data_IF_934774862976
#
_entry.id   IF_934774862976
#
_cell.length_a   1.000
_cell.length_b   1.000
_cell.length_c   1.000
_cell.angle_alpha   90.00
_cell.angle_beta   90.00
_cell.angle_gamma   90.00
#
_symmetry.space_group_name_H-M   'P 1'
#
loop_
_entity.id
_entity.type
_entity.pdbx_description
1 polymer ?
#
# COMPACT_ATOMS: atom_id res chain seq x y z
N UNK A 1 -9.67 2.14 -13.80
CA UNK A 1 -8.93 3.43 -14.70
C UNK A 1 -7.94 3.79 -13.82
N UNK A 2 -6.78 4.40 -14.37
CA UNK A 2 -5.40 4.36 -13.83
C UNK A 2 -5.25 5.86 -13.66
N UNK A 3 -5.21 6.30 -11.88
CA UNK A 3 -4.97 7.35 -11.58
C UNK A 3 -3.26 7.67 -11.46
N UNK A 4 -3.08 8.67 -12.53
CA UNK A 4 -1.53 9.51 -12.58
C UNK A 4 -0.80 9.58 -11.45
N UNK A 5 0.38 9.14 -11.09
CA UNK A 5 1.10 9.66 -9.67
C UNK A 5 2.15 10.45 -10.05
N UNK A 6 2.96 11.27 -9.46
CA UNK A 6 4.33 12.24 -9.89
C UNK A 6 3.42 13.40 -9.91
N UNK A 7 4.29 14.00 -10.44
CA UNK A 7 3.86 15.67 -11.01
C UNK A 7 2.95 15.48 -12.23
N UNK A 8 1.81 16.21 -12.25
CA UNK A 8 0.74 16.68 -13.22
C UNK A 8 0.41 17.45 -13.29
N UNK A 9 0.28 17.57 -14.69
CA UNK A 9 -0.70 18.95 -15.45
C UNK A 9 -2.05 18.99 -14.83
N UNK A 10 -2.64 20.46 -14.83
CA UNK A 10 -4.49 20.10 -15.03
C UNK A 10 -4.79 19.32 -15.78
N UNK A 11 -3.96 18.96 -17.48
CA UNK A 11 -4.71 17.60 -18.01
C UNK A 11 -4.64 16.60 -17.82
N UNK A 12 -3.63 16.05 -16.35
CA UNK A 12 -3.78 14.78 -16.01
C UNK A 12 -2.17 14.06 -16.76
N UNK A 13 -1.56 15.03 -17.53
CA UNK A 13 -0.29 14.53 -18.31
C UNK A 13 0.70 14.84 -17.23
N UNK A 14 1.32 13.81 -17.20
CA UNK A 14 2.95 13.61 -16.36
C UNK A 14 4.19 14.60 -16.90
N UNK A 15 4.34 14.96 -15.52
CA UNK A 15 5.57 15.95 -15.78
C UNK A 15 7.04 15.25 -15.66
N UNK A 16 8.19 15.24 -16.84
CA UNK A 16 9.11 14.40 -17.15
C UNK A 16 10.21 14.39 -15.30
N UNK A 17 9.88 12.97 -14.74
CA UNK A 17 10.93 12.81 -13.89
C UNK A 17 12.45 12.83 -14.13
N UNK A 18 13.27 13.49 -13.64
CA UNK A 18 14.48 13.18 -14.10
C UNK A 18 15.41 12.28 -12.80
N UNK A 19 15.56 13.05 -11.66
CA UNK A 19 15.86 11.60 -10.71
C UNK A 19 15.05 11.63 -9.52
N UNK A 20 15.01 10.63 -8.66
CA UNK A 20 14.82 10.23 -7.01
C UNK A 20 16.24 9.99 -6.54
N UNK A 21 15.81 10.78 -5.34
CA UNK A 21 17.12 10.23 -3.90
C UNK A 21 16.42 10.18 -3.02
N UNK A 22 16.37 9.05 -2.36
CA UNK A 22 15.10 8.52 -1.19
C UNK A 22 16.83 8.40 0.01
N UNK A 23 17.02 8.55 1.03
CA UNK A 23 17.58 8.82 2.32
C UNK A 23 16.48 7.82 3.24
N UNK A 24 16.93 7.03 3.79
CA UNK A 24 16.82 6.52 4.95
C UNK A 24 17.13 6.22 6.01
N UNK A 25 16.31 6.21 7.26
CA UNK A 25 16.69 5.88 8.54
C UNK A 25 15.91 4.85 9.00
N UNK A 26 16.47 3.62 9.85
CA UNK A 26 15.94 2.55 10.02
C UNK A 26 16.50 2.55 11.57
N UNK A 27 15.52 2.63 12.60
CA UNK A 27 15.54 2.44 14.27
C UNK A 27 15.20 1.34 14.60
N UNK A 28 15.38 0.81 14.69
CA UNK A 28 14.71 -0.49 15.35
C UNK A 28 13.70 -1.80 13.96
N UNK A 29 12.20 -0.94 14.58
CA UNK A 29 11.13 -1.59 13.49
C UNK A 29 10.72 -0.47 12.60
N UNK A 30 11.25 0.92 12.89
CA UNK A 30 10.56 2.41 12.58
C UNK A 30 11.48 2.96 11.06
N UNK A 31 11.01 3.05 9.93
CA UNK A 31 11.86 3.90 9.44
C UNK A 31 11.41 5.37 9.20
N UNK A 32 12.31 5.85 9.11
CA UNK A 32 11.82 7.25 8.71
C UNK A 32 12.62 8.17 7.34
N UNK A 33 11.64 8.01 6.53
CA UNK A 33 12.05 8.21 5.08
C UNK A 33 12.22 9.76 4.32
N UNK A 34 12.94 10.34 3.64
CA UNK A 34 12.58 11.48 2.89
C UNK A 34 13.16 11.38 1.70
N UNK A 35 12.09 11.15 0.82
CA UNK A 35 12.14 11.38 -0.77
C UNK A 35 11.96 12.40 -1.28
N UNK A 36 12.89 12.70 -2.18
CA UNK A 36 13.34 13.99 -2.92
C UNK A 36 13.06 13.88 -4.26
N UNK A 37 12.21 14.04 -5.54
CA UNK A 37 11.69 13.72 -6.72
C UNK A 37 12.50 15.12 -7.45
N UNK A 38 12.95 15.13 -8.30
CA UNK A 38 13.33 15.84 -9.03
C UNK A 38 12.68 16.06 -10.91
N UNK A 39 11.78 16.85 -10.91
CA UNK A 39 11.21 17.19 -12.35
C UNK A 39 11.55 18.52 -12.94
N UNK A 40 10.96 18.50 -14.67
CA UNK A 40 11.78 20.01 -15.21
C UNK A 40 10.60 20.34 -16.06
N UNK A 41 10.17 21.41 -16.14
CA UNK A 41 9.16 21.63 -16.94
C UNK A 41 9.95 22.22 -18.44
N UNK A 42 9.77 20.91 -19.59
CA UNK A 42 10.16 20.97 -20.54
C UNK A 42 10.04 21.69 -22.06
N UNK A 43 8.43 22.01 -21.35
CA UNK A 43 7.25 22.58 -22.41
C UNK A 43 7.32 24.02 -23.14
N UNK A 44 7.20 24.52 -23.44
CA UNK A 44 7.34 26.03 -24.21
C UNK A 44 6.23 27.03 -23.18
N UNK A 45 5.47 26.54 -23.03
CA UNK A 45 4.64 27.01 -22.28
C UNK A 45 4.65 26.72 -20.22
N UNK A 46 3.91 27.86 -20.12
CA UNK A 46 3.65 27.48 -18.19
C UNK A 46 2.43 26.47 -18.04
N UNK A 47 2.83 25.58 -17.00
CA UNK A 47 2.55 24.41 -16.42
C UNK A 47 1.95 24.62 -14.97
N UNK A 48 0.08 24.30 -15.08
CA UNK A 48 0.03 24.30 -13.43
C UNK A 48 -0.16 22.83 -13.46
N UNK A 49 0.70 22.26 -12.13
CA UNK A 49 1.07 21.32 -11.58
C UNK A 49 0.68 20.84 -10.21
N UNK A 50 0.29 19.33 -10.58
CA UNK A 50 -0.72 18.96 -9.13
C UNK A 50 0.33 17.59 -8.88
N UNK A 51 0.78 17.43 -7.60
CA UNK A 51 1.66 16.36 -6.86
C UNK A 51 0.73 15.43 -6.20
N UNK A 52 0.85 14.03 -6.96
CA UNK A 52 0.02 12.83 -6.38
C UNK A 52 0.69 11.80 -5.81
N UNK A 53 1.17 11.25 -4.25
CA UNK A 53 1.70 10.53 -4.02
C UNK A 53 1.34 9.48 -2.84
N UNK A 54 1.41 8.33 -3.60
CA UNK A 54 0.59 7.23 -2.92
C UNK A 54 1.63 6.71 -1.91
N UNK A 55 1.14 6.34 -0.57
CA UNK A 55 1.61 5.72 0.96
C UNK A 55 1.10 4.50 1.65
N UNK A 56 1.82 3.56 2.12
CA UNK A 56 0.85 2.84 2.89
C UNK A 56 0.16 3.71 4.34
N UNK A 57 -1.19 2.73 4.14
CA UNK A 57 -2.30 3.49 4.97
C UNK A 57 -1.56 3.31 6.62
N UNK A 58 -0.71 2.62 6.89
CA UNK A 58 0.41 2.53 7.85
C UNK A 58 1.30 3.96 7.99
N UNK A 59 1.71 4.74 7.52
CA UNK A 59 2.82 5.53 6.96
C UNK A 59 2.05 6.80 7.76
N UNK A 60 3.22 7.77 8.45
CA UNK A 60 2.41 9.43 8.68
C UNK A 60 4.11 10.30 7.90
N UNK A 61 3.31 10.71 7.31
CA UNK A 61 4.12 12.01 6.35
C UNK A 61 4.24 13.29 7.73
N UNK A 62 5.10 13.99 7.86
CA UNK A 62 5.29 15.18 8.50
C UNK A 62 6.22 15.95 8.01
N UNK A 63 6.54 16.28 6.99
CA UNK A 63 7.06 17.14 6.20
C UNK A 63 6.88 17.26 4.17
N UNK A 64 6.54 18.15 3.80
CA UNK A 64 6.33 18.42 2.48
C UNK A 64 7.13 19.89 2.02
N UNK A 65 7.81 19.71 1.65
CA UNK A 65 8.82 21.06 0.89
C UNK A 65 9.15 20.71 -1.16
N UNK A 66 8.39 22.13 -1.60
CA UNK A 66 8.62 22.42 -3.08
C UNK A 66 9.74 23.69 -3.18
N UNK A 67 10.75 22.73 -3.76
CA UNK A 67 11.81 23.87 -4.45
C UNK A 67 11.60 24.21 -5.90
N UNK A 68 10.81 25.60 -5.91
CA UNK A 68 10.60 26.00 -7.68
C UNK A 68 11.78 27.12 -7.80
N UNK A 69 12.41 26.95 -8.65
CA UNK A 69 13.32 28.33 -9.03
C UNK A 69 13.85 28.33 -7.76
N UNK A 70 14.38 28.18 -6.85
CA UNK A 70 15.40 28.62 -5.93
C UNK A 70 14.46 29.29 -4.65
N UNK A 71 13.60 29.24 -4.43
CA UNK A 71 12.09 29.50 -3.71
C UNK A 71 11.50 28.24 -2.90
N UNK A 72 11.82 28.42 -1.96
CA UNK A 72 11.37 27.10 -1.00
C UNK A 72 9.87 27.43 -0.70
N UNK A 73 9.03 26.84 -0.57
CA UNK A 73 7.36 26.35 -0.42
C UNK A 73 7.97 25.23 0.79
N UNK A 74 7.40 25.93 2.01
CA UNK A 74 7.44 24.47 3.08
C UNK A 74 5.52 24.43 3.55
N UNK A 75 5.40 23.46 3.57
CA UNK A 75 4.38 22.71 3.61
C UNK A 75 3.73 23.03 5.45
N UNK A 76 2.76 24.16 5.93
CA UNK A 76 2.61 24.11 7.16
C UNK A 76 1.49 23.49 8.10
N UNK A 77 1.52 22.34 8.56
CA UNK A 77 0.74 21.14 9.56
C UNK A 77 -0.96 22.14 9.63
N UNK A 78 -1.78 22.48 9.82
CA UNK A 78 -2.70 22.85 10.19
C UNK A 78 -4.40 22.35 10.73
N UNK A 79 -5.01 22.65 11.07
CA UNK A 79 -6.58 21.72 11.30
C UNK A 79 -7.11 22.05 10.18
N UNK A 80 -7.78 20.47 9.62
CA UNK A 80 -8.47 20.60 8.54
C UNK A 80 -9.53 22.05 7.78
N UNK A 81 -9.90 22.15 8.81
CA UNK A 81 -11.00 23.22 9.10
C UNK A 81 -10.18 24.81 9.08
N UNK A 82 -9.31 24.70 9.52
CA UNK A 82 -8.36 25.88 9.37
C UNK A 82 -8.16 25.79 7.69
N UNK A 83 -7.26 24.92 7.63
CA UNK A 83 -6.52 24.82 7.03
C UNK A 83 -7.16 25.30 5.31
N UNK A 84 -8.45 24.61 5.20
CA UNK A 84 -9.37 25.44 3.37
C UNK A 84 -9.35 26.49 3.90
N UNK A 85 -9.92 27.32 5.35
CA UNK A 85 -10.05 28.67 5.57
C UNK A 85 -8.87 29.40 5.05
N UNK A 86 -7.74 29.02 5.25
CA UNK A 86 -6.84 29.97 5.62
C UNK A 86 -6.30 29.93 3.72
N UNK A 87 -6.57 28.99 3.24
CA UNK A 87 -6.01 28.37 1.42
C UNK A 87 -7.15 29.57 0.87
N UNK A 88 -8.78 29.65 0.75
CA UNK A 88 -9.84 30.48 0.38
C UNK A 88 -9.51 31.43 0.73
N UNK A 89 -9.01 32.21 1.95
CA UNK A 89 -8.89 33.60 1.99
C UNK A 89 -7.56 33.96 1.30
N UNK A 90 -6.54 33.35 1.14
CA UNK A 90 -5.56 33.37 0.11
C UNK A 90 -5.51 33.72 -1.23
N UNK A 91 -6.45 32.43 -1.74
CA UNK A 91 -6.61 32.71 -3.30
C UNK A 91 -7.68 33.48 -3.24
N UNK A 92 -8.38 34.61 -2.38
CA UNK A 92 -9.57 35.93 -2.15
C UNK A 92 -8.66 36.88 -2.46
N UNK A 93 -7.78 37.11 -1.77
CA UNK A 93 -6.84 37.90 -1.91
C UNK A 93 -5.82 38.36 -2.95
N UNK A 94 -5.75 36.96 -4.30
CA UNK A 94 -4.80 36.83 -4.98
C UNK A 94 -3.52 36.38 -4.79
N UNK A 95 -3.34 36.34 -3.49
CA UNK A 95 -1.71 35.53 -3.17
C UNK A 95 -1.92 33.71 -3.97
N UNK A 96 -0.40 33.44 -3.97
CA UNK A 96 -0.55 31.97 -4.38
C UNK A 96 -0.41 31.02 -3.28
N UNK A 97 -1.20 29.99 -2.80
CA UNK A 97 -1.56 29.36 -2.26
C UNK A 97 -1.46 28.05 -2.42
N UNK A 98 -1.07 26.93 -1.66
CA UNK A 98 -1.07 25.54 -1.65
C UNK A 98 -1.56 24.66 -0.48
N UNK A 99 -2.55 23.68 -1.38
CA UNK A 99 -3.00 23.05 0.05
C UNK A 99 -3.00 21.76 -0.04
N UNK A 100 -2.03 20.96 0.70
CA UNK A 100 -2.35 19.38 1.14
C UNK A 100 -3.00 18.57 1.66
N UNK A 101 -4.04 18.07 0.94
CA UNK A 101 -4.58 16.83 1.63
C UNK A 101 -4.15 15.86 1.46
N UNK A 102 -4.96 14.88 2.16
CA UNK A 102 -5.36 13.19 2.25
C UNK A 102 -6.60 13.19 1.47
N UNK A 103 -6.58 12.60 0.55
CA UNK A 103 -8.35 12.47 -0.66
C UNK A 103 -8.89 11.88 -0.05
N UNK A 104 -10.27 12.15 0.09
CA UNK A 104 -11.39 11.69 0.68
C UNK A 104 -12.66 10.29 0.38
N UNK A 105 -11.47 9.75 -1.28
CA UNK A 105 -12.33 8.96 -1.40
C UNK A 105 -11.01 7.73 -0.90
N UNK A 106 -10.02 7.79 -0.68
CA UNK A 106 -8.47 6.97 -0.65
C UNK A 106 -7.73 7.54 0.34
N UNK A 107 -7.53 6.73 1.70
CA UNK A 107 -6.60 6.98 2.47
C UNK A 107 -5.08 6.99 2.28
N UNK A 108 -4.67 6.61 0.90
CA UNK A 108 -3.51 6.51 0.90
C UNK A 108 -3.11 7.10 -0.21
N UNK A 109 -3.54 8.14 -0.51
CA UNK A 109 -3.01 9.12 -1.41
C UNK A 109 -3.21 10.47 -0.98
N UNK A 110 -1.87 11.18 -1.03
CA UNK A 110 -1.84 12.39 -0.63
C UNK A 110 -1.77 13.31 -2.20
N UNK A 111 -2.33 14.48 -2.07
CA UNK A 111 -2.45 15.69 -3.53
C UNK A 111 -2.11 17.02 -2.90
N UNK A 112 -1.14 17.47 -3.47
CA UNK A 112 -0.56 18.65 -3.25
C UNK A 112 -0.01 19.55 -4.88
N UNK A 113 -1.22 20.98 -4.81
CA UNK A 113 -1.00 21.75 -5.98
C UNK A 113 0.49 22.32 -5.54
N UNK A 114 1.48 22.63 -6.97
CA UNK A 114 2.59 22.69 -6.64
C UNK A 114 2.73 24.27 -7.63
N UNK A 115 1.60 24.52 -7.80
CA UNK A 115 1.33 25.85 -8.54
C UNK A 115 2.07 26.09 -10.09
N UNK A 116 2.22 27.25 -10.50
CA UNK A 116 2.70 27.06 -12.11
C UNK A 116 3.63 26.99 -12.21
N UNK A 117 4.25 26.50 -13.28
CA UNK A 117 5.95 26.08 -13.56
C UNK A 117 6.18 26.84 -14.59
N UNK A 118 6.85 27.66 -14.41
CA UNK A 118 7.64 28.03 -16.02
C UNK A 118 8.38 27.57 -17.21
N UNK A 119 8.40 27.56 -18.14
CA UNK A 119 9.50 26.86 -19.20
C UNK A 119 10.53 26.68 -18.70
N UNK A 120 11.35 25.37 -19.02
CA UNK A 120 12.37 25.31 -18.11
C UNK A 120 13.06 24.98 -16.69
N UNK A 121 11.76 25.95 -15.88
CA UNK A 121 11.44 25.73 -14.35
C UNK A 121 12.04 24.23 -13.58
N UNK A 122 12.47 24.11 -12.87
CA UNK A 122 13.39 22.89 -11.85
C UNK A 122 12.68 23.22 -10.65
N UNK A 123 11.91 22.14 -10.26
CA UNK A 123 11.02 21.33 -9.10
C UNK A 123 11.95 20.30 -8.85
N UNK A 124 12.11 20.13 -7.27
CA UNK A 124 12.60 19.37 -6.01
C UNK A 124 11.22 19.18 -5.36
N UNK A 125 10.37 18.55 -5.51
CA UNK A 125 9.61 18.05 -3.96
C UNK A 125 10.14 16.80 -3.54
N UNK A 126 10.59 17.27 -1.98
CA UNK A 126 10.79 16.61 -0.87
C UNK A 126 9.76 16.27 0.16
N UNK A 127 9.40 14.88 0.24
CA UNK A 127 8.54 14.19 1.01
C UNK A 127 9.23 13.44 2.13
N UNK A 128 8.59 13.91 3.60
CA UNK A 128 8.97 12.86 4.81
C UNK A 128 8.15 12.77 5.57
N UNK A 129 8.51 11.00 5.73
CA UNK A 129 7.24 10.39 6.60
C UNK A 129 7.83 9.25 6.89
N UNK A 130 7.32 8.61 8.18
CA UNK A 130 7.78 7.68 8.68
C UNK A 130 6.79 6.37 8.83
N UNK A 131 7.08 5.33 9.01
CA UNK A 131 6.63 3.77 9.24
C UNK A 131 7.10 2.96 9.59
N UNK A 132 6.15 1.84 10.20
CA UNK A 132 6.53 1.03 11.25
C UNK A 132 6.87 -0.55 9.99
N UNK A 133 7.93 -1.18 10.10
CA UNK A 133 7.80 -2.14 9.46
C UNK A 133 7.90 -3.40 9.89
N UNK A 134 7.26 -4.45 9.05
CA UNK A 134 6.39 -5.84 9.54
C UNK A 134 7.96 -6.47 9.68
N UNK A 135 7.58 -7.83 10.17
CA UNK A 135 8.57 -8.57 10.99
C UNK A 135 8.02 -9.94 9.75
N UNK A 136 8.90 -10.54 8.97
CA UNK A 136 8.53 -11.82 7.80
C UNK A 136 8.77 -12.89 8.85
N UNK A 137 7.90 -13.92 8.46
CA UNK A 137 7.65 -15.19 8.97
C UNK A 137 9.61 -15.86 9.27
N UNK A 138 10.27 -15.41 8.50
CA UNK A 138 11.95 -15.89 8.65
C UNK A 138 12.69 -15.22 9.03
N UNK A 139 12.11 -13.91 10.06
CA UNK A 139 12.66 -13.00 10.86
C UNK A 139 13.12 -11.89 10.04
N UNK A 140 12.79 -11.58 8.74
CA UNK A 140 13.63 -10.27 7.76
C UNK A 140 12.34 -9.19 8.65
N UNK A 141 12.96 -8.38 8.59
CA UNK A 141 12.40 -7.00 8.78
C UNK A 141 12.38 -6.47 7.45
N UNK A 142 11.40 -6.42 6.84
CA UNK A 142 11.38 -5.68 5.44
C UNK A 142 10.68 -4.58 5.24
N UNK A 143 11.49 -3.44 4.52
CA UNK A 143 11.20 -2.15 3.98
C UNK A 143 11.35 -2.49 1.94
N UNK A 144 9.79 -1.40 1.57
CA UNK A 144 9.43 -1.05 0.52
C UNK A 144 9.31 -0.11 -0.03
N UNK A 145 10.17 0.35 -0.84
CA UNK A 145 9.76 1.63 -1.32
C UNK A 145 9.28 1.35 -2.99
N UNK A 146 7.90 1.60 -2.91
CA UNK A 146 7.03 1.30 -3.81
C UNK A 146 7.46 2.23 -5.23
N UNK A 147 7.68 1.40 -6.42
CA UNK A 147 7.96 1.94 -7.41
C UNK A 147 7.18 2.47 -8.12
N UNK A 148 5.96 3.58 -7.17
CA UNK A 148 4.81 4.02 -7.45
C UNK A 148 5.54 5.29 -7.55
N UNK A 149 6.15 5.86 -7.88
CA UNK A 149 6.48 6.91 -8.89
C UNK A 149 6.32 6.69 -10.21
N UNK A 150 5.71 5.80 -10.84
CA UNK A 150 4.90 5.31 -11.84
C UNK A 150 3.31 4.65 -11.88
N UNK A 151 2.62 5.50 -12.10
CA UNK A 151 1.24 5.41 -11.83
C UNK A 151 0.60 3.19 -11.99
N UNK A 152 0.92 2.78 -10.48
CA UNK A 152 -0.22 1.95 -10.40
C UNK A 152 -1.04 1.55 -9.57
N UNK A 153 -1.65 2.68 -8.90
CA UNK A 153 -2.87 2.44 -8.50
C UNK A 153 -3.91 2.95 -8.77
N UNK A 154 -4.87 1.95 -9.52
CA UNK A 154 -6.19 2.81 -10.23
C UNK A 154 -7.16 2.15 -9.02
N UNK A 155 -7.78 3.24 -8.64
CA UNK A 155 -8.80 3.67 -7.64
C UNK A 155 -10.02 3.73 -8.63
N UNK A 156 -11.09 2.76 -9.14
CA UNK A 156 -11.86 3.31 -9.86
C UNK A 156 -13.41 3.13 -8.69
N UNK A 157 -13.57 4.32 -8.41
CA UNK A 157 -14.85 4.68 -7.63
C UNK A 157 -15.72 6.28 -7.76
N UNK A 158 -14.75 7.10 -7.86
CA UNK A 158 -15.04 8.66 -7.17
C UNK A 158 -16.31 9.01 -8.02
N UNK A 159 -17.41 9.90 -7.25
CA UNK A 159 -18.24 10.50 -7.86
C UNK A 159 -17.87 11.70 -8.38
N UNK A 160 -18.81 12.49 -9.72
CA UNK A 160 -17.89 13.34 -9.69
C UNK A 160 -17.58 14.82 -9.70
N UNK A 161 -17.67 14.86 -8.09
CA UNK A 161 -16.94 16.09 -7.43
C UNK A 161 -15.73 15.54 -7.31
N UNK A 162 -15.20 14.19 -7.42
CA UNK A 162 -13.47 14.50 -7.54
C UNK A 162 -12.73 15.01 -8.30
N UNK A 163 -11.92 15.69 -8.22
CA UNK A 163 -10.50 15.79 -9.30
C UNK A 163 -9.91 14.11 -9.59
N UNK A 164 -10.10 13.94 -11.09
CA UNK A 164 -9.65 13.16 -12.03
C UNK A 164 -10.57 12.21 -12.94
N UNK A 165 -10.79 12.51 -13.90
CA UNK A 165 -10.88 12.00 -14.92
C UNK A 165 -10.50 11.78 -16.48
N UNK A 166 -9.95 10.96 -16.85
CA UNK A 166 -9.86 10.23 -18.25
C UNK A 166 -8.67 9.43 -18.55
N UNK A 167 -7.90 9.37 -19.63
CA UNK A 167 -7.62 8.13 -20.74
C UNK A 167 -5.92 8.16 -20.43
N UNK A 168 -5.57 7.07 -20.76
CA UNK A 168 -4.19 6.60 -20.15
C UNK A 168 -2.90 7.08 -21.62
N UNK A 169 -2.23 8.00 -21.05
CA UNK A 169 -1.08 7.67 -22.36
C UNK A 169 0.05 6.19 -21.94
N UNK A 170 -0.11 5.94 -22.70
CA UNK A 170 0.51 4.40 -22.58
C UNK A 170 2.36 4.91 -23.26
N UNK A 171 2.82 5.29 -21.78
CA UNK A 171 4.41 5.45 -22.72
C UNK A 171 5.27 4.32 -22.00
N UNK A 172 5.78 3.94 -23.13
CA UNK A 172 6.99 2.77 -23.55
C UNK A 172 7.98 2.94 -21.98
N UNK A 173 7.70 1.62 -21.12
CA UNK A 173 8.67 1.40 -20.61
C UNK A 173 10.23 1.86 -20.72
N UNK A 174 10.82 1.97 -21.88
CA UNK A 174 11.83 2.11 -22.34
C UNK A 174 12.82 2.76 -22.69
N UNK A 175 12.03 4.40 -22.72
CA UNK A 175 12.38 5.07 -22.33
C UNK A 175 12.85 6.35 -21.29
N UNK A 176 12.47 6.40 -20.11
CA UNK A 176 12.48 6.89 -18.66
C UNK A 176 14.05 7.25 -18.50
N UNK A 177 14.94 8.37 -18.49
CA UNK A 177 15.81 8.09 -18.09
C UNK A 177 16.51 8.80 -16.84
N UNK A 178 15.25 7.89 -15.60
CA UNK A 178 15.19 8.33 -14.00
C UNK A 178 16.62 7.26 -13.58
N UNK A 179 17.42 8.34 -13.18
CA UNK A 179 18.14 7.46 -12.05
C UNK A 179 17.77 7.86 -11.11
N UNK A 180 17.73 6.72 -9.77
CA UNK A 180 17.57 6.36 -8.33
C UNK A 180 18.69 6.23 -7.71
N UNK A 181 18.83 7.18 -6.67
CA UNK A 181 19.64 7.12 -5.76
C UNK A 181 19.13 6.66 -4.32
N UNK A 182 18.77 5.60 -3.26
CA UNK A 182 18.87 5.33 -2.77
C UNK A 182 20.11 5.03 -1.44
N UNK A 183 20.35 5.62 0.20
CA UNK A 183 20.72 5.38 0.81
C UNK A 183 20.43 4.89 2.22
N UNK A 184 20.24 4.08 3.21
CA UNK A 184 19.78 3.35 4.20
C UNK A 184 20.75 3.18 4.83
N UNK A 185 20.21 4.21 6.13
CA UNK A 185 21.60 3.78 7.81
C UNK A 185 20.03 3.20 8.62
N UNK A 186 20.51 2.22 8.84
CA UNK A 186 20.02 0.96 9.65
C UNK A 186 20.50 1.17 10.93
N UNK A 187 19.99 1.17 12.55
CA UNK A 187 20.58 1.34 13.79
C UNK A 187 19.30 0.19 14.72
N UNK A 188 20.23 -0.94 15.20
CA UNK A 188 19.32 -1.38 16.15
C UNK A 188 20.24 -1.84 17.36
N UNK A 189 19.60 -2.32 18.41
CA UNK A 189 20.31 -2.84 19.59
C UNK A 189 20.51 -4.05 19.20
N UNK A 190 20.45 -4.72 18.89
CA UNK A 190 20.92 -6.60 17.98
C UNK A 190 21.69 -5.90 17.04
N UNK A 191 22.73 -7.01 16.50
CA UNK A 191 23.75 -7.11 15.69
C UNK A 191 23.32 -7.18 14.60
N UNK A 192 23.37 -6.58 13.35
CA UNK A 192 23.06 -6.65 11.95
C UNK A 192 23.55 -7.93 11.28
N UNK A 193 22.86 -8.68 11.13
CA UNK A 193 23.74 -9.73 10.50
C UNK A 193 23.61 -9.72 9.24
N UNK A 194 22.64 -9.42 8.17
CA UNK A 194 22.65 -9.65 6.73
C UNK A 194 21.48 -8.29 6.32
N UNK A 195 21.63 -8.14 5.12
CA UNK A 195 21.02 -7.56 4.15
C UNK A 195 20.95 -7.77 2.69
N UNK A 196 19.76 -7.83 2.62
CA UNK A 196 19.25 -8.45 1.17
C UNK A 196 18.42 -7.44 0.51
N UNK A 197 18.50 -7.38 -0.49
CA UNK A 197 17.26 -6.70 -2.05
C UNK A 197 17.63 -7.34 -2.97
N UNK A 198 16.02 -7.16 -3.49
CA UNK A 198 15.94 -7.91 -4.96
C UNK A 198 16.29 -6.89 -6.20
N UNK A 199 17.34 -5.20 -5.58
CA UNK A 199 18.00 -4.66 -6.48
C UNK A 199 19.49 -4.92 -6.08
N UNK A 200 20.38 -4.96 -6.57
CA UNK A 200 21.89 -5.08 -6.31
C UNK A 200 22.22 -3.60 -5.56
N UNK A 201 23.00 -4.22 -4.23
CA UNK A 201 23.53 -2.97 -3.24
C UNK A 201 24.75 -2.90 -3.04
N UNK A 202 25.34 -1.74 -2.92
CA UNK A 202 26.68 -1.40 -2.20
C UNK A 202 27.33 -2.44 -1.33
N UNK A 203 28.23 -2.78 -1.26
CA UNK A 203 28.72 -3.18 -0.32
C UNK A 203 28.31 -2.91 1.32
N UNK A 204 27.50 -3.37 2.09
CA UNK A 204 27.56 -2.97 3.47
C UNK A 204 28.38 -2.32 4.47
N UNK A 205 28.51 -1.17 4.57
CA UNK A 205 29.37 -0.67 5.44
C UNK A 205 28.71 -0.30 6.97
N UNK A 206 29.69 -1.35 7.93
CA UNK A 206 29.08 -1.12 9.03
C UNK A 206 30.01 -0.32 9.74
N UNK A 207 28.82 1.09 11.07
CA UNK A 207 29.35 2.22 11.17
C UNK A 207 30.13 1.85 12.81
N UNK A 208 30.28 0.87 12.82
CA UNK A 208 30.68 0.26 14.45
C UNK A 208 31.32 -1.26 14.36
N UNK A 209 32.20 -1.46 15.48
CA UNK A 209 32.67 -2.71 15.54
C UNK A 209 31.48 -4.25 16.17
N UNK A 210 30.53 -3.44 16.39
CA UNK A 210 29.21 -4.22 17.72
C UNK A 210 28.14 -4.53 16.10
N UNK A 211 28.61 -3.94 15.20
CA UNK A 211 27.63 -4.10 13.92
C UNK A 211 26.22 -3.72 14.54
N UNK A 212 25.83 -2.85 15.18
CA UNK A 212 24.44 -2.43 15.29
C UNK A 212 24.27 -1.45 14.68
N UNK A 213 25.22 -0.85 14.02
CA UNK A 213 25.08 0.19 12.47
C UNK A 213 25.46 0.12 11.43
N UNK A 214 24.65 0.07 10.31
CA UNK A 214 25.29 0.07 8.94
C UNK A 214 24.61 0.90 7.94
N UNK A 215 25.76 1.56 6.96
CA UNK A 215 24.78 1.94 5.59
C UNK A 215 24.83 1.32 4.61
N UNK A 216 23.42 1.01 3.92
CA UNK A 216 23.17 0.18 2.66
C UNK A 216 22.84 1.16 1.68
N UNK A 217 23.58 1.01 0.18
CA UNK A 217 22.76 2.04 -0.49
C UNK A 217 22.35 1.23 -1.82
N UNK A 218 21.73 1.58 -2.91
CA UNK A 218 21.38 1.23 -4.13
C UNK A 218 22.79 1.33 -4.64
N UNK A 219 23.32 0.02 -5.55
CA UNK A 219 24.26 0.40 -6.75
C UNK A 219 24.07 1.42 -7.68
N UNK A 220 25.18 2.05 -8.27
CA UNK A 220 25.10 2.70 -9.39
C UNK A 220 24.27 2.38 -10.46
N UNK A 221 23.39 3.04 -11.16
CA UNK A 221 22.94 2.96 -12.46
C UNK A 221 21.70 2.47 -12.61
N UNK A 222 21.05 2.00 -11.41
CA UNK A 222 19.94 1.25 -10.74
C UNK A 222 18.54 2.15 -11.73
N UNK A 223 17.58 1.44 -12.38
CA UNK A 223 16.66 1.61 -12.98
C UNK A 223 15.39 1.97 -12.39
N UNK A 224 14.64 2.34 -11.65
CA UNK A 224 13.49 2.56 -11.18
C UNK A 224 12.17 2.09 -11.99
N UNK A 225 12.40 0.45 -12.45
CA UNK A 225 11.57 -0.31 -13.03
C UNK A 225 10.44 -1.22 -12.06
N UNK A 226 10.74 -1.19 -10.92
CA UNK A 226 10.19 -2.37 -10.04
C UNK A 226 10.32 -1.59 -8.51
N UNK A 227 9.16 -2.46 -7.89
CA UNK A 227 9.50 -1.71 -6.06
C UNK A 227 10.74 -2.37 -5.58
N UNK A 228 11.60 -1.26 -4.82
CA UNK A 228 12.91 -1.84 -4.22
C UNK A 228 12.43 -1.95 -2.66
N UNK A 229 13.11 -3.52 -2.48
CA UNK A 229 12.40 -3.87 -1.47
C UNK A 229 13.87 -4.32 -0.66
N UNK A 230 14.12 -4.08 0.67
CA UNK A 230 14.91 -4.23 1.55
C UNK A 230 14.43 -4.96 2.83
N UNK A 231 15.22 -5.95 3.02
CA UNK A 231 15.15 -7.15 3.93
C UNK A 231 16.36 -7.23 4.72
N UNK A 232 16.14 -7.00 6.40
CA UNK A 232 17.15 -6.95 7.19
C UNK A 232 17.23 -7.62 8.14
N UNK A 233 18.27 -8.57 8.54
CA UNK A 233 18.26 -9.31 9.61
C UNK A 233 18.85 -8.71 10.41
N UNK A 234 17.91 -9.01 11.85
CA UNK A 234 18.93 -8.40 13.40
C UNK A 234 19.06 -10.13 13.94
N UNK A 235 20.77 -9.89 14.47
CA UNK A 235 20.58 -11.60 15.20
C UNK A 235 19.86 -12.26 16.63
N UNK A 236 19.13 -11.62 17.17
CA UNK A 236 18.26 -11.60 18.06
C UNK A 236 16.57 -10.83 17.77
N UNK A 237 15.92 -10.99 16.69
CA UNK A 237 14.92 -9.90 16.71
C UNK A 237 13.59 -10.55 16.96
N UNK A 238 13.67 -11.48 17.94
CA UNK A 238 12.81 -12.35 18.49
C UNK A 238 12.88 -11.67 20.25
N UNK A 239 13.99 -11.05 20.51
CA UNK A 239 14.26 -11.01 22.15
C UNK A 239 13.86 -9.55 22.12
N UNK A 240 12.63 -9.32 23.26
CA UNK A 240 12.19 -8.17 23.56
C UNK A 240 13.34 -6.72 23.77
N UNK A 241 12.74 -5.73 23.10
CA UNK A 241 13.79 -4.70 22.30
C UNK A 241 12.89 -2.93 22.65
N UNK A 242 13.66 -2.05 23.42
CA UNK A 242 13.20 -0.71 23.59
C UNK A 242 13.80 0.21 23.16
N UNK A 243 13.00 0.57 22.68
CA UNK A 243 13.87 2.04 21.99
C UNK A 243 13.40 3.12 22.69
N UNK A 244 14.17 4.42 22.96
CA UNK A 244 13.82 5.57 23.61
C UNK A 244 14.15 6.65 22.75
N UNK A 245 13.20 7.50 22.80
CA UNK A 245 13.64 8.84 22.41
C UNK A 245 13.31 9.77 23.30
N UNK A 246 14.34 10.94 23.42
CA UNK A 246 14.31 11.70 24.26
C UNK A 246 13.65 12.76 23.66
N UNK A 247 12.89 13.25 24.76
CA UNK A 247 12.04 14.79 23.86
C UNK A 247 12.74 16.46 23.66
N UNK A 248 12.67 16.81 22.44
CA UNK A 248 13.35 18.04 22.13
C UNK A 248 13.25 18.92 23.56
N UNK A 249 14.43 19.84 23.88
CA UNK A 249 14.44 20.47 25.68
C UNK A 249 13.50 21.76 25.03
N UNK A 250 13.25 21.75 23.33
CA UNK A 250 13.39 23.83 23.63
C UNK A 250 11.84 23.54 22.99
N UNK A 251 10.89 22.67 23.63
CA UNK A 251 9.44 22.77 23.23
C UNK A 251 8.61 23.29 24.13
N UNK A 252 7.60 23.62 23.47
CA UNK A 252 6.53 24.87 24.69
C UNK A 252 6.20 23.92 25.83
N UNK A 253 5.98 24.21 26.86
CA UNK A 253 5.12 23.36 27.71
C UNK A 253 4.01 22.75 27.31
N UNK A 254 3.84 21.57 28.42
CA UNK A 254 2.61 20.96 27.34
C UNK A 254 3.15 20.31 26.01
N UNK A 255 3.88 20.33 25.56
CA UNK A 255 3.83 19.75 23.96
C UNK A 255 4.47 17.89 23.90
N UNK A 256 3.49 17.11 23.43
CA UNK A 256 4.12 15.77 23.53
C UNK A 256 5.70 15.70 22.77
N UNK A 257 5.94 16.38 21.94
CA UNK A 257 7.32 16.65 21.41
C UNK A 257 8.49 16.65 23.10
N UNK A 258 7.88 17.47 24.14
CA UNK A 258 8.84 16.91 24.77
C UNK A 258 9.25 16.20 25.76
N UNK A 259 8.07 15.36 25.93
CA UNK A 259 8.21 14.22 26.76
C UNK A 259 9.04 13.36 26.32
N UNK A 260 9.92 12.35 26.77
CA UNK A 260 10.31 11.44 26.81
C UNK A 260 9.67 9.79 26.46
N UNK A 261 9.73 9.14 24.97
CA UNK A 261 8.84 8.42 24.25
C UNK A 261 9.48 6.79 24.60
N UNK A 262 8.98 6.03 24.81
CA UNK A 262 9.03 4.61 24.57
C UNK A 262 8.74 3.43 23.72
N UNK A 263 9.41 3.20 22.71
CA UNK A 263 8.59 1.80 21.94
C UNK A 263 9.30 1.02 22.49
N UNK A 264 8.34 -0.61 23.01
CA UNK A 264 8.90 -1.23 23.38
C UNK A 264 8.18 -2.93 21.97
N UNK A 265 8.96 -3.20 21.42
CA UNK A 265 9.13 -4.20 20.35
C UNK A 265 9.03 -5.81 21.24
N UNK A 266 8.15 -6.65 20.78
CA UNK A 266 7.99 -7.91 21.54
C UNK A 266 7.22 -8.66 20.39
N UNK A 267 8.08 -10.08 19.81
CA UNK A 267 8.15 -10.53 18.00
C UNK A 267 8.44 -11.57 19.23
N UNK A 268 7.94 -12.20 19.71
CA UNK A 268 8.45 -13.95 20.42
C UNK A 268 8.42 -14.80 18.98
N UNK A 269 8.91 -15.61 19.28
CA UNK A 269 9.17 -16.89 18.08
C UNK A 269 8.47 -17.81 18.70
N UNK A 270 7.11 -18.15 18.20
CA UNK A 270 6.49 -19.01 18.91
C UNK A 270 6.51 -20.05 17.95
N UNK A 271 6.72 -21.16 18.39
CA UNK A 271 7.02 -22.15 17.54
C UNK A 271 5.84 -23.05 17.05
N UNK A 272 5.45 -23.42 15.61
CA UNK A 272 4.35 -23.93 15.07
C UNK A 272 4.05 -24.74 16.15
N UNK A 273 2.73 -24.82 16.72
CA UNK A 273 1.85 -25.53 17.19
C UNK A 273 2.16 -26.88 16.20
N UNK A 274 2.36 -28.62 16.30
CA UNK A 274 2.08 -29.60 15.85
C UNK A 274 0.31 -29.20 15.30
N UNK A 275 0.15 -29.45 13.86
CA UNK A 275 -1.18 -28.90 13.54
C UNK A 275 -2.38 -29.99 14.31
N UNK A 276 -2.73 -29.92 15.07
CA UNK A 276 -4.04 -30.54 15.58
C UNK A 276 -5.12 -30.44 14.26
N UNK A 277 -4.24 -31.88 13.43
CA UNK A 277 -5.35 -32.06 12.10
C UNK A 277 -5.95 -31.02 11.46
N UNK A 278 -5.60 -30.00 10.79
CA UNK A 278 -6.03 -28.50 10.65
C UNK A 278 -7.67 -28.82 9.91
N UNK A 279 -8.53 -28.94 11.25
CA UNK A 279 -10.50 -28.87 11.20
C UNK A 279 -10.47 -27.21 10.53
N UNK A 280 -10.74 -26.65 9.70
CA UNK A 280 -10.75 -25.53 9.28
C UNK A 280 -12.43 -25.66 8.04
N UNK A 281 -13.02 -24.76 8.44
CA UNK A 281 -13.95 -24.20 7.35
C UNK A 281 -13.36 -23.47 5.97
N UNK A 282 -12.93 -23.74 4.65
CA UNK A 282 -12.14 -22.65 3.89
C UNK A 282 -13.20 -22.75 2.90
N UNK A 283 -13.59 -20.60 2.90
CA UNK A 283 -14.73 -20.65 2.27
C UNK A 283 -13.86 -19.52 1.02
N UNK A 284 -14.25 -19.61 -0.25
CA UNK A 284 -13.34 -18.90 -1.07
C UNK A 284 -14.39 -17.91 -2.32
N UNK A 285 -14.54 -16.80 -2.47
CA UNK A 285 -15.39 -15.59 -2.93
C UNK A 285 -14.17 -15.50 -3.81
N UNK A 286 -14.90 -15.79 -4.87
CA UNK A 286 -14.29 -15.71 -6.34
C UNK A 286 -15.69 -14.40 -6.75
N UNK A 287 -14.48 -13.56 -7.57
CA UNK A 287 -15.06 -12.53 -8.49
C UNK A 287 -15.06 -12.81 -9.87
N UNK A 288 -16.47 -12.79 -10.27
CA UNK A 288 -16.27 -13.15 -11.86
C UNK A 288 -17.46 -11.89 -12.25
N UNK A 289 -16.95 -10.47 -12.06
CA UNK A 289 -17.50 -9.20 -12.48
C UNK A 289 -16.82 -9.23 -13.75
N UNK A 290 -17.60 -8.19 -14.23
CA UNK A 290 -16.95 -7.76 -16.19
C UNK A 290 -15.60 -7.51 -16.31
N UNK A 291 -15.18 -6.73 -15.11
CA UNK A 291 -13.46 -6.01 -15.03
C UNK A 291 -12.53 -7.51 -14.92
N UNK A 292 -12.97 -8.41 -14.54
CA UNK A 292 -11.87 -9.75 -14.70
C UNK A 292 -11.70 -10.56 -15.94
N UNK A 293 -12.72 -9.95 -16.92
CA UNK A 293 -12.52 -10.68 -18.29
C UNK A 293 -11.11 -9.74 -18.83
N UNK A 294 -11.17 -8.60 -18.35
CA UNK A 294 -9.54 -7.68 -18.54
C UNK A 294 -8.22 -8.35 -18.55
N UNK A 295 -7.66 -8.39 -19.59
CA UNK A 295 -6.12 -9.24 -19.51
C UNK A 295 -5.57 -8.55 -17.99
N UNK A 296 -4.15 -9.36 -17.91
CA UNK A 296 -3.44 -9.39 -16.71
C UNK A 296 -2.22 -8.44 -17.20
N UNK A 297 -2.22 -7.84 -18.47
CA UNK A 297 -1.19 -6.93 -18.96
C UNK A 297 -1.40 -6.36 -19.90
N UNK A 298 -1.32 -5.40 -20.40
CA UNK A 298 -1.68 -4.60 -22.03
C UNK A 298 -0.45 -4.65 -23.03
N UNK A 299 -0.03 -6.39 -22.69
CA UNK A 299 1.45 -6.44 -23.78
C UNK A 299 0.80 -7.24 -24.09
N UNK A 300 0.80 -7.51 -25.81
CA UNK A 300 0.18 -8.28 -26.48
C UNK A 300 0.56 -9.82 -26.04
N UNK A 301 -1.13 -10.70 -25.57
CA UNK A 301 -1.04 -12.28 -25.43
C UNK A 301 -1.26 -12.45 -23.92
N UNK A 302 -2.04 -11.68 -23.62
CA UNK A 302 -1.33 -11.86 -21.51
C UNK A 302 -3.06 -12.31 -21.31
N UNK A 303 -3.40 -13.36 -20.46
CA UNK A 303 -4.44 -14.26 -19.59
C UNK A 303 -4.98 -13.27 -19.34
N UNK A 304 -6.88 -13.81 -19.62
CA UNK A 304 -7.64 -12.85 -18.83
C UNK A 304 -7.40 -12.73 -17.29
N UNK A 305 -7.87 -12.16 -16.70
CA UNK A 305 -7.60 -11.90 -14.77
C UNK A 305 -8.24 -13.42 -14.55
N UNK A 306 -9.73 -13.73 -14.65
CA UNK A 306 -10.71 -14.89 -14.70
C UNK A 306 -9.54 -16.08 -14.49
N UNK A 307 -8.72 -16.37 -15.55
CA UNK A 307 -7.93 -17.40 -15.73
C UNK A 307 -7.25 -17.96 -14.99
N UNK A 308 -6.32 -16.84 -14.57
CA UNK A 308 -5.38 -16.47 -13.44
C UNK A 308 -5.32 -16.89 -12.14
N UNK A 309 -7.27 -16.44 -11.67
CA UNK A 309 -7.43 -16.69 -10.66
C UNK A 309 -7.83 -18.33 -10.54
N UNK A 310 -8.94 -18.61 -11.37
CA UNK A 310 -9.09 -20.26 -11.31
C UNK A 310 -7.62 -21.13 -11.65
N UNK A 311 -6.61 -20.49 -11.96
CA UNK A 311 -5.30 -21.63 -11.79
C UNK A 311 -4.85 -21.45 -10.40
N UNK A 312 -5.11 -20.53 -9.45
CA UNK A 312 -4.46 -20.26 -8.62
C UNK A 312 -5.58 -20.64 -7.27
N UNK A 313 -7.04 -20.92 -7.62
CA UNK A 313 -8.00 -21.36 -6.77
C UNK A 313 -7.50 -22.96 -6.70
N UNK A 314 -7.63 -23.37 -8.54
CA UNK A 314 -7.27 -25.31 -8.35
C UNK A 314 -6.21 -25.76 -7.42
N UNK A 315 -5.38 -24.51 -7.38
CA UNK A 315 -3.56 -24.83 -6.47
C UNK A 315 -3.98 -24.97 -5.38
N UNK A 316 -5.10 -23.83 -4.78
CA UNK A 316 -5.15 -24.04 -3.14
C UNK A 316 -6.19 -25.07 -3.40
N UNK A 317 -7.38 -25.32 -3.82
CA UNK A 317 -7.96 -26.65 -3.33
C UNK A 317 -6.98 -27.49 -3.41
N UNK A 318 -6.05 -28.06 -4.18
CA UNK A 318 -5.02 -29.50 -4.20
C UNK A 318 -4.55 -29.25 -3.06
N UNK A 319 -4.12 -27.98 -2.46
CA UNK A 319 -3.33 -27.83 -0.99
C UNK A 319 -4.12 -28.07 -0.04
N UNK A 320 -5.38 -28.19 0.61
CA UNK A 320 -6.29 -28.41 1.52
C UNK A 320 -6.30 -29.06 2.27
N UNK A 321 -5.86 -29.02 3.59
CA UNK A 321 -5.88 -30.09 4.55
C UNK A 321 -6.60 -31.00 4.51
N UNK A 322 -6.47 -32.43 4.33
CA UNK A 322 -7.75 -33.18 4.87
C UNK A 322 -8.31 -33.37 6.13
N UNK A 323 -9.68 -33.32 5.94
CA UNK A 323 -10.68 -33.72 7.26
C UNK A 323 -11.33 -32.01 7.20
N UNK A 324 -10.81 -31.07 6.42
CA UNK A 324 -11.31 -29.83 6.59
C UNK A 324 -12.75 -29.62 5.50
N UNK A 325 -13.94 -28.61 5.64
CA UNK A 325 -14.66 -27.97 5.25
C UNK A 325 -14.49 -27.01 4.16
N UNK A 326 -15.53 -27.25 2.92
CA UNK A 326 -14.71 -26.20 1.90
C UNK A 326 -16.11 -25.55 1.04
N UNK A 327 -16.24 -24.49 0.79
CA UNK A 327 -17.07 -24.00 -0.83
C UNK A 327 -16.46 -23.45 -1.38
N UNK A 328 -17.21 -22.61 -2.41
CA UNK A 328 -16.36 -21.21 -3.52
C UNK A 328 -17.71 -20.92 -3.99
N UNK A 329 -18.05 -19.27 -4.04
CA UNK A 329 -18.87 -18.49 -3.91
C UNK A 329 -18.57 -17.91 -5.29
N UNK A 330 -19.18 -18.03 -6.39
CA UNK A 330 -18.69 -16.86 -7.55
C UNK A 330 -19.33 -15.34 -7.22
N UNK A 331 -19.28 -14.50 -7.40
CA UNK A 331 -19.73 -13.07 -7.09
C UNK A 331 -20.06 -12.38 -8.17
N UNK A 332 -20.73 -11.55 -8.09
CA UNK A 332 -20.92 -10.02 -9.18
C UNK A 332 -21.99 -9.58 -8.82
N UNK A 333 -22.95 -9.10 -9.81
CA UNK A 333 -24.21 -8.49 -9.01
C UNK A 333 -25.14 -9.52 -8.61
N UNK A 334 -24.93 -10.79 -8.90
CA UNK A 334 -25.53 -11.81 -8.22
C UNK A 334 -24.55 -12.60 -7.48
N UNK A 335 -24.46 -13.35 -6.84
CA UNK A 335 -23.57 -14.41 -6.06
C UNK A 335 -24.16 -16.23 -6.39
N UNK A 336 -22.83 -17.04 -6.89
CA UNK A 336 -23.71 -18.65 -6.89
C UNK A 336 -22.45 -19.21 -6.19
N UNK A 337 -23.52 -19.94 -4.79
CA UNK A 337 -22.74 -21.26 -4.09
C UNK A 337 -22.64 -22.31 -5.01
N UNK A 338 -21.46 -22.91 -4.85
CA UNK A 338 -21.14 -24.09 -5.56
C UNK A 338 -21.61 -25.40 -4.50
N UNK A 339 -21.73 -25.08 -3.24
CA UNK A 339 -22.49 -26.06 -2.77
C UNK A 339 -23.56 -25.27 -1.79
N UNK A 340 -24.59 -26.21 -1.26
CA UNK A 340 -25.51 -25.37 -0.75
C UNK A 340 -25.32 -24.99 1.12
N UNK A 341 -24.18 -25.76 1.55
CA UNK A 341 -23.84 -25.62 2.68
C UNK A 341 -22.10 -26.06 2.43
N UNK A 342 -21.15 -25.85 3.23
CA UNK A 342 -19.62 -25.93 3.20
C UNK A 342 -19.69 -27.51 3.28
N UNK A 343 -18.58 -28.47 2.61
CA UNK A 343 -18.79 -29.68 2.26
C UNK A 343 -17.15 -30.03 2.69
N UNK A 344 -17.58 -31.73 3.03
CA UNK A 344 -16.09 -31.99 3.67
C UNK A 344 -15.34 -31.96 2.64
N UNK A 345 -13.92 -31.97 2.35
CA UNK A 345 -13.29 -32.15 1.62
C UNK A 345 -12.63 -33.61 1.41
N UNK A 346 -13.14 -34.10 0.31
CA UNK A 346 -12.62 -35.25 -0.10
C UNK A 346 -12.86 -35.78 -2.00
N UNK A 347 -12.74 -36.85 -2.47
CA UNK A 347 -12.21 -37.02 -3.92
C UNK A 347 -13.34 -36.95 -4.89
N UNK A 348 -14.80 -36.93 -4.26
CA UNK A 348 -15.70 -36.56 -5.22
C UNK A 348 -16.01 -35.05 -5.00
N UNK A 349 -15.73 -34.57 -3.82
CA UNK A 349 -16.22 -33.02 -3.96
C UNK A 349 -15.21 -31.81 -4.36
N UNK A 350 -14.09 -32.45 -4.86
CA UNK A 350 -13.04 -31.98 -5.16
C UNK A 350 -13.05 -31.99 -6.61
N UNK A 351 -13.39 -33.24 -7.09
CA UNK A 351 -13.62 -33.14 -8.66
C UNK A 351 -14.65 -32.37 -9.24
N UNK A 352 -15.74 -32.56 -8.36
CA UNK A 352 -16.76 -31.30 -8.85
C UNK A 352 -16.56 -29.80 -8.37
N UNK A 353 -16.15 -30.03 -7.47
CA UNK A 353 -15.46 -28.60 -7.74
C UNK A 353 -14.81 -27.93 -8.60
N UNK A 354 -13.74 -28.46 -8.77
CA UNK A 354 -12.43 -28.64 -10.18
C UNK A 354 -13.42 -28.53 -11.36
N UNK A 355 -14.39 -29.44 -11.69
CA UNK A 355 -15.03 -29.15 -13.57
C UNK A 355 -16.01 -27.71 -13.02
N UNK A 356 -16.56 -27.12 -12.15
CA UNK A 356 -17.22 -25.90 -12.23
C UNK A 356 -16.15 -24.70 -12.11
N UNK A 357 -15.11 -24.95 -11.19
CA UNK A 357 -13.96 -23.91 -11.54
C UNK A 357 -13.36 -23.71 -12.94
N UNK A 358 -13.26 -24.78 -13.66
CA UNK A 358 -13.18 -24.92 -14.63
C UNK A 358 -14.10 -24.05 -15.75
N UNK A 359 -15.55 -24.18 -15.39
CA UNK A 359 -16.50 -23.82 -16.11
C UNK A 359 -16.63 -22.43 -15.81
N UNK A 360 -16.39 -21.44 -15.09
CA UNK A 360 -16.69 -20.34 -14.37
C UNK A 360 -15.49 -19.14 -15.50
N UNK A 361 -17.00 -18.38 -15.22
CA UNK A 361 -16.52 -17.91 -16.08
C UNK A 361 -16.88 -15.76 -15.35
N UNK A 362 -15.97 -14.91 -16.31
CA UNK A 362 -16.85 -13.35 -15.83
C UNK A 362 -17.77 -12.81 -16.19
N UNK A 363 -19.43 -13.49 -16.02
CA UNK A 363 -20.59 -13.12 -16.52
C UNK A 363 -21.15 -12.65 -15.69
N UNK A 364 -20.79 -12.58 -14.40
CA UNK A 364 -22.19 -11.88 -12.91
C UNK A 364 -22.11 -10.38 -12.95
N UNK A 365 -21.72 -9.67 -13.93
CA UNK A 365 -21.73 -7.84 -14.06
C UNK A 365 -21.06 -7.49 -13.43
N UNK A 366 -21.45 -6.56 -11.60
CA UNK A 366 -20.88 -5.38 -11.21
C UNK A 366 -20.07 -6.36 -10.15
N UNK A 367 -19.99 -5.87 -8.69
CA UNK A 367 -19.00 -6.33 -8.31
C UNK A 367 -19.60 -5.97 -6.67
N UNK A 368 -20.95 -6.79 -6.40
CA UNK A 368 -21.48 -6.60 -4.71
C UNK A 368 -21.10 -7.98 -3.84
N UNK A 369 -20.30 -7.23 -3.04
CA UNK A 369 -19.63 -8.42 -2.63
C UNK A 369 -20.50 -8.86 -0.76
N UNK A 370 -21.34 -7.64 -0.33
CA UNK A 370 -21.72 -7.59 0.83
C UNK A 370 -22.64 -8.83 1.08
N UNK A 371 -23.75 -9.13 -0.41
CA UNK A 371 -24.77 -9.92 -0.43
C UNK A 371 -24.17 -11.49 0.10
N UNK A 372 -22.96 -12.29 -0.65
CA UNK A 372 -22.34 -13.41 -0.52
C UNK A 372 -21.86 -13.03 1.05
N UNK A 373 -21.06 -12.08 1.59
CA UNK A 373 -20.65 -12.20 2.40
C UNK A 373 -21.92 -12.59 4.53
N UNK A 374 -23.13 -11.55 3.91
CA UNK A 374 -23.95 -11.70 4.91
C UNK A 374 -24.36 -13.06 4.65
N UNK A 375 -25.06 -14.00 3.53
CA UNK A 375 -24.61 -15.24 3.33
C UNK A 375 -24.11 -16.32 4.12
N UNK A 376 -22.70 -16.11 3.65
CA UNK A 376 -22.34 -16.97 4.34
C UNK A 376 -22.03 -16.73 6.27
N UNK A 377 -22.04 -15.14 6.48
CA UNK A 377 -21.93 -15.21 7.84
C UNK A 377 -23.44 -15.73 8.56
N UNK A 378 -24.54 -15.40 8.05
CA UNK A 378 -26.01 -15.99 8.17
C UNK A 378 -25.56 -18.12 8.63
N UNK A 379 -24.74 -18.28 7.70
CA UNK A 379 -24.92 -19.83 7.91
C UNK A 379 -24.20 -20.89 8.80
N UNK A 380 -24.62 -21.72 9.34
CA UNK A 380 -24.66 -22.66 10.74
C UNK A 380 -23.01 -23.24 10.56
N UNK A 381 -22.14 -22.38 11.90
CA UNK A 381 -20.59 -22.36 11.93
C UNK A 381 -20.72 -24.05 12.22
N UNK A 382 -19.47 -24.80 11.72
CA UNK A 382 -18.98 -25.79 11.99
C UNK A 382 -18.05 -26.25 13.21
N UNK A 383 -18.73 -26.86 14.28
CA UNK A 383 -17.89 -26.77 15.54
C UNK A 383 -16.33 -27.87 15.12
N UNK A 384 -15.69 -26.63 15.95
CA UNK A 384 -13.99 -27.22 15.71
C UNK A 384 -13.38 -26.76 14.51
N UNK A 385 -14.24 -26.45 13.83
CA UNK A 385 -13.51 -25.50 12.52
C UNK A 385 -13.55 -24.53 12.02
N UNK A 386 -13.08 -23.29 12.50
CA UNK A 386 -13.01 -21.68 12.24
C UNK A 386 -13.26 -21.40 10.85
N UNK A 387 -13.57 -20.57 10.37
CA UNK A 387 -14.08 -20.25 9.17
C UNK A 387 -13.01 -19.05 8.54
N UNK A 388 -11.99 -19.62 7.51
CA UNK A 388 -11.59 -18.83 7.10
C UNK A 388 -11.82 -18.89 5.45
N UNK A 389 -12.20 -17.55 5.55
CA UNK A 389 -12.98 -16.58 3.89
C UNK A 389 -11.42 -15.84 2.71
N UNK A 390 -11.33 -16.81 2.05
CA UNK A 390 -10.40 -16.35 0.90
C UNK A 390 -11.24 -15.14 -0.28
N UNK A 391 -10.27 -14.29 -0.45
CA UNK A 391 -11.41 -13.35 -1.53
C UNK A 391 -10.57 -12.80 -2.72
N UNK A 392 -10.82 -13.15 -3.97
CA UNK A 392 -10.18 -13.69 -5.43
C UNK A 392 -11.08 -12.32 -5.99
N UNK A 393 -10.29 -11.07 -6.12
CA UNK A 393 -11.02 -9.93 -6.78
C UNK A 393 -9.96 -9.14 -7.57
N UNK A 394 -10.17 -8.30 -8.70
CA UNK A 394 -9.36 -7.39 -9.37
C UNK A 394 -9.28 -5.95 -8.49
N UNK A 395 -10.53 -5.91 -7.44
CA UNK A 395 -10.00 -4.73 -6.70
C UNK A 395 -11.30 -3.61 -7.06
N UNK A 396 -12.38 -4.01 -7.79
CA UNK A 396 -13.02 -2.99 -8.13
C UNK A 396 -14.40 -3.02 -7.50
N UNK A 397 -14.53 -3.06 -5.79
CA UNK A 397 -15.35 -3.19 -4.90
C UNK A 397 -16.10 -1.83 -5.22
N UNK A 398 -17.58 -1.98 -5.03
CA UNK A 398 -17.92 -0.98 -4.85
C UNK A 398 -18.98 -0.58 -3.43
N UNK A 399 -18.77 0.26 -2.62
CA UNK A 399 -20.22 0.04 -0.97
C UNK A 399 -18.53 -0.78 -0.16
N UNK A 400 -17.28 -0.04 -0.34
CA UNK A 400 -15.93 -0.79 1.21
C UNK A 400 -16.88 -0.62 2.04
N UNK A 401 -17.59 0.71 2.80
CA UNK A 401 -17.73 0.60 4.14
C UNK A 401 -19.04 -0.01 4.48
N UNK A 402 -19.42 -0.52 3.74
CA UNK A 402 -20.69 -1.70 4.26
C UNK A 402 -20.18 -2.86 4.18
N UNK A 403 -19.21 -2.96 3.77
CA UNK A 403 -18.84 -4.57 3.44
C UNK A 403 -17.36 -4.67 4.81
N UNK A 404 -16.64 -3.37 4.86
CA UNK A 404 -15.95 -3.93 6.15
C UNK A 404 -16.57 -3.82 7.72
N UNK A 405 -17.73 -3.34 7.82
CA UNK A 405 -18.59 -2.63 8.70
C UNK A 405 -19.42 -4.25 9.15
N UNK A 406 -19.51 -4.96 7.79
CA UNK A 406 -20.41 -6.28 8.08
C UNK A 406 -18.85 -7.38 8.34
N UNK A 407 -17.87 -7.34 7.97
CA UNK A 407 -16.31 -8.18 8.36
C UNK A 407 -16.08 -7.84 9.38
N UNK A 408 -16.02 -6.69 10.36
CA UNK A 408 -15.59 -5.91 11.51
C UNK A 408 -16.81 -6.94 12.70
N UNK A 409 -18.11 -6.30 12.08
CA UNK A 409 -19.38 -7.02 12.98
C UNK A 409 -19.48 -8.63 13.30
N UNK A 410 -18.46 -9.47 12.27
CA UNK A 410 -18.02 -10.46 12.76
C UNK A 410 -17.00 -11.14 12.75
N UNK A 411 -15.66 -10.67 12.83
CA UNK A 411 -14.83 -10.56 13.10
C UNK A 411 -14.34 -11.47 14.65
N UNK A 412 -15.03 -12.06 15.09
CA UNK A 412 -15.20 -13.08 16.24
C UNK A 412 -15.38 -14.77 15.53
N UNK A 413 -15.52 -14.92 14.10
CA UNK A 413 -16.28 -16.32 13.63
C UNK A 413 -15.53 -16.11 12.30
N UNK A 414 -14.93 -15.78 12.24
CA UNK A 414 -13.65 -15.85 10.89
C UNK A 414 -12.10 -15.49 10.53
N UNK A 415 -11.23 -15.55 9.89
CA UNK A 415 -9.70 -15.66 9.58
C UNK A 415 -10.74 -14.57 8.23
N UNK A 416 -10.12 -13.66 7.33
CA UNK A 416 -10.08 -13.27 6.29
C UNK A 416 -8.72 -12.69 5.61
N UNK A 417 -8.57 -13.68 4.14
CA UNK A 417 -7.88 -13.25 3.34
C UNK A 417 -7.92 -12.75 1.99
N UNK A 418 -7.11 -11.46 1.63
CA UNK A 418 -7.49 -11.51 0.12
C UNK A 418 -6.52 -11.63 -0.37
N UNK A 419 -6.68 -12.15 -1.90
CA UNK A 419 -6.07 -12.05 -3.32
C UNK A 419 -6.45 -10.77 -4.27
N UNK A 420 -5.42 -10.27 -4.63
CA UNK A 420 -5.98 -8.95 -5.61
C UNK A 420 -4.98 -9.59 -6.72
N UNK A 421 -5.81 -9.51 -7.99
CA UNK A 421 -5.39 -9.67 -9.18
C UNK A 421 -5.38 -8.56 -10.24
N UNK A 422 -4.57 -7.66 -9.67
CA UNK A 422 -4.45 -6.17 -10.10
C UNK A 422 -3.07 -6.94 -11.34
N UNK A 423 -2.83 -5.58 -12.32
CA UNK A 423 -1.78 -6.19 -12.77
C UNK A 423 -0.97 -5.83 -12.36
N UNK A 424 0.79 -6.83 -12.61
CA UNK A 424 1.99 -6.78 -12.06
C UNK A 424 2.30 -7.51 -10.69
N UNK A 425 1.47 -7.93 -9.72
CA UNK A 425 1.46 -8.55 -9.09
C UNK A 425 0.61 -8.88 -8.28
N UNK A 426 1.47 -10.65 -7.47
CA UNK A 426 0.32 -11.43 -6.53
C UNK A 426 0.50 -11.00 -5.08
N UNK A 427 -0.12 -10.45 -4.59
CA UNK A 427 -0.45 -9.72 -3.05
C UNK A 427 -1.74 -11.14 -2.14
N UNK A 428 -0.54 -11.31 -1.76
CA UNK A 428 -1.15 -11.81 -0.13
C UNK A 428 -1.73 -11.01 0.94
N UNK A 429 -2.78 -10.78 1.26
CA UNK A 429 -3.26 -10.01 1.90
C UNK A 429 -3.94 -10.70 3.34
N UNK A 430 -3.17 -10.50 4.71
CA UNK A 430 -4.44 -10.95 5.74
C UNK A 430 -5.06 -9.78 6.31
N UNK A 431 -6.47 -9.70 6.04
CA UNK A 431 -6.95 -8.84 6.15
C UNK A 431 -7.56 -9.15 7.77
N UNK A 432 -7.35 -8.46 8.41
CA UNK A 432 -8.10 -8.48 9.87
C UNK A 432 -7.67 -9.90 10.79
N UNK A 433 -6.78 -9.59 12.01
CA UNK A 433 -7.42 -10.60 13.02
C UNK A 433 -7.69 -9.51 14.50
N UNK A 434 -7.86 -9.49 15.65
CA UNK A 434 -8.23 -8.94 16.05
C UNK A 434 -7.48 -8.01 17.09
N UNK A 435 -6.80 -6.65 15.96
CA UNK A 435 -6.18 -5.88 16.60
C UNK A 435 -7.31 -4.60 17.17
N UNK A 436 -6.75 -4.25 19.11
CA UNK A 436 -7.21 -3.03 19.10
C UNK A 436 -7.22 -2.06 18.73
N UNK A 437 -8.17 -1.45 18.18
CA UNK A 437 -8.43 0.33 17.47
C UNK A 437 -7.63 0.91 18.17
N UNK A 438 -6.32 0.90 17.97
CA UNK A 438 -5.85 2.75 18.49
C UNK A 438 -5.81 4.00 18.26
N UNK A 439 -6.31 4.73 18.52
CA UNK A 439 -6.38 5.90 18.46
C UNK A 439 -4.89 6.65 17.78
N UNK A 440 -4.61 7.16 16.43
CA UNK A 440 -3.99 7.68 15.53
C UNK A 440 -4.39 9.17 15.07
N UNK A 441 -3.33 9.85 15.51
CA UNK A 441 -3.44 11.60 15.00
C UNK A 441 -2.89 11.69 14.29
N UNK A 442 -3.22 11.20 12.56
CA UNK A 442 -2.98 11.35 11.32
C UNK A 442 -2.94 12.58 11.05
N UNK A 443 -2.10 13.21 10.18
CA UNK A 443 -1.46 14.59 9.84
C UNK A 443 -3.07 15.40 9.58
N UNK A 444 -2.77 16.74 9.89
CA UNK A 444 -4.02 17.34 9.37
C UNK A 444 -3.57 18.27 8.20
N UNK A 445 -4.36 18.46 7.37
CA UNK A 445 -4.37 19.68 6.12
C UNK A 445 -3.20 20.71 6.46
N UNK A 446 -2.32 20.95 4.91
CA UNK A 446 -1.51 21.82 5.44
C UNK A 446 -1.43 22.96 4.82
N UNK A 447 -0.92 23.80 5.00
CA UNK A 447 -1.29 25.01 3.92
C UNK A 447 0.69 26.21 3.95
N UNK A 448 0.96 25.85 2.21
CA UNK A 448 2.10 26.45 2.25
C UNK A 448 2.00 28.14 1.47
N UNK A 449 2.99 28.63 1.95
CA UNK A 449 3.22 29.76 1.86
C UNK A 449 4.64 30.15 1.15
N UNK A 450 5.28 30.60 0.24
CA UNK A 450 6.42 31.41 -0.10
C UNK A 450 7.20 32.69 1.12
N UNK A 451 8.20 31.44 1.28
CA UNK A 451 9.59 32.63 2.23
C UNK A 451 10.02 33.00 1.41
N UNK A 452 10.11 33.84 1.11
CA UNK A 452 11.13 35.33 0.07
C UNK A 452 12.87 35.21 0.82
#
# INVERSE_FOLDING_TARGET
MVCPCGLLTRQEEPVPLKSISVTLSICEFVAGVSATLNYENEEKVPLEAFFVFPMDEDSAVYSFEAMVDGSIIKAELQDKTEAHANYENAISQGHQAFLLEEDDCSRDVFCCNVGNLRPGSKVALTLKYVQELPLEADGALRYVLPAILNPRYQLSGCPEDSCLTMKTPVVPLEDLPCTISMVATVSSQHGIERTQSNCSLSPVEYLGDNKTSAQVSLADGHKFDRDVELLIYYSEVHAPSIAVEMGEPETKPDSLLGDPVAMVSFYPNIPEAQPSAACGEFVFLMDCSGSMQSPMSNQNKSQPRIEAAKETLILILKSLPIGCYFNIYGFGSSYEAFFPKSVKYDQRTMEEALRRVKLMRADLGGTEMLAPLQAIYGGPSIPGHPLQLFVFTDGEVSNTFRVIKEVESNGQKHRINSTLYHKSDFKYGCIYGPTHQRPRTKLHPAVGRYQK
#
